data_IF_302724487729
#
_entry.id   IF_302724487729
#
_cell.length_a   1.000
_cell.length_b   1.000
_cell.length_c   1.000
_cell.angle_alpha   90.00
_cell.angle_beta   90.00
_cell.angle_gamma   90.00
#
_symmetry.space_group_name_H-M   'P 1'
#
loop_
_entity.id
_entity.type
_entity.pdbx_description
1 polymer ?
#
# COMPACT_ATOMS: atom_id res chain seq x y z
N UNK A 1 -8.76 -1.07 -0.62
CA UNK A 1 -8.52 -2.23 -1.48
C UNK A 1 -9.24 -3.38 -0.45
N UNK A 2 -10.20 -3.23 -0.07
CA UNK A 2 -10.58 -3.96 0.98
C UNK A 2 -11.14 -5.39 0.24
N UNK A 3 -10.44 -6.84 0.13
CA UNK A 3 -11.00 -8.20 0.31
C UNK A 3 -10.67 -8.47 1.25
N UNK A 4 -11.65 -8.24 2.35
CA UNK A 4 -12.11 -9.73 3.57
C UNK A 4 -13.66 -9.89 3.31
N UNK A 5 -13.50 -11.23 3.25
CA UNK A 5 -15.14 -11.53 3.37
C UNK A 5 -16.06 -11.46 4.35
N UNK A 6 -16.45 -10.37 4.98
CA UNK A 6 -17.73 -10.52 5.64
C UNK A 6 -18.70 -11.28 5.42
N UNK A 7 -18.53 -12.35 5.29
CA UNK A 7 -19.78 -13.25 5.09
C UNK A 7 -21.19 -12.60 6.15
N UNK A 8 -22.27 -11.94 5.69
CA UNK A 8 -23.14 -11.69 5.66
C UNK A 8 -23.89 -10.57 5.02
N UNK A 9 -23.09 -10.00 4.37
CA UNK A 9 -24.15 -8.45 3.77
C UNK A 9 -24.07 -8.86 2.59
N UNK A 10 -25.16 -9.84 1.82
CA UNK A 10 -25.39 -10.04 0.33
C UNK A 10 -25.99 -9.07 0.18
N UNK A 11 -25.62 -8.20 -1.27
CA UNK A 11 -25.89 -7.15 -2.23
C UNK A 11 -27.14 -6.19 -1.94
N UNK A 12 -27.00 -5.79 -0.47
CA UNK A 12 -27.68 -3.96 -0.26
C UNK A 12 -27.71 -3.23 -1.16
N UNK A 13 -28.71 -3.04 -1.60
CA UNK A 13 -28.86 -1.69 -2.62
C UNK A 13 -28.61 -0.82 -2.00
N UNK A 14 -28.39 0.70 -3.28
CA UNK A 14 -28.01 1.96 -2.68
C UNK A 14 -29.04 2.33 -1.95
N UNK A 15 -30.55 2.21 -1.56
CA UNK A 15 -31.11 2.74 -1.32
C UNK A 15 -31.61 2.31 0.62
N UNK A 16 -31.30 0.66 0.51
CA UNK A 16 -30.66 0.16 1.40
C UNK A 16 -29.84 0.59 2.40
N UNK A 17 -28.59 0.86 1.72
CA UNK A 17 -27.44 1.21 2.80
C UNK A 17 -27.85 2.90 3.24
N UNK A 18 -29.18 3.45 1.96
CA UNK A 18 -29.00 5.01 2.70
C UNK A 18 -29.95 4.61 3.62
N UNK A 19 -31.14 3.77 3.58
CA UNK A 19 -32.19 3.26 5.07
C UNK A 19 -31.26 3.14 6.26
N UNK A 20 -30.66 2.00 6.12
CA UNK A 20 -29.41 1.29 6.94
C UNK A 20 -28.76 2.98 8.21
N UNK A 21 -28.53 3.69 7.17
CA UNK A 21 -27.25 4.46 7.92
C UNK A 21 -28.14 6.28 8.76
N UNK A 22 -29.66 5.93 7.20
CA UNK A 22 -30.66 6.72 8.51
C UNK A 22 -31.07 6.49 9.56
N UNK A 23 -30.75 5.26 10.33
CA UNK A 23 -31.71 4.92 11.31
C UNK A 23 -32.99 4.18 11.31
N UNK A 24 -33.78 4.37 10.05
CA UNK A 24 -35.27 4.07 10.50
C UNK A 24 -36.03 5.28 10.33
N UNK A 25 -37.05 5.36 9.53
CA UNK A 25 -38.01 6.63 9.09
C UNK A 25 -37.96 7.40 10.19
N UNK A 26 -37.70 8.28 9.86
CA UNK A 26 -37.73 9.96 10.20
C UNK A 26 -38.72 10.60 9.15
N UNK A 27 -39.96 10.60 9.80
CA UNK A 27 -40.93 12.21 9.59
C UNK A 27 -41.14 12.77 10.33
N UNK A 28 -39.49 14.11 10.68
CA UNK A 28 -39.90 14.87 11.21
C UNK A 28 -38.99 15.88 10.66
N UNK A 29 -39.37 17.32 10.69
CA UNK A 29 -37.79 18.16 10.70
C UNK A 29 -37.13 18.44 11.16
N UNK A 30 -35.60 18.73 11.51
CA UNK A 30 -34.90 17.81 12.53
C UNK A 30 -35.04 19.62 13.15
N UNK A 31 -35.45 19.18 14.91
CA UNK A 31 -34.88 20.30 15.74
C UNK A 31 -33.77 20.59 15.95
N UNK A 32 -32.77 21.48 16.06
CA UNK A 32 -31.15 21.18 16.40
C UNK A 32 -30.96 20.90 17.21
N UNK A 33 -30.74 19.21 17.16
CA UNK A 33 -30.47 18.49 18.63
C UNK A 33 -29.08 19.30 18.43
N UNK A 34 -29.02 19.21 20.05
CA UNK A 34 -27.99 19.92 20.76
C UNK A 34 -26.31 18.79 20.27
N UNK A 35 -25.26 19.30 19.81
CA UNK A 35 -24.32 18.74 19.21
C UNK A 35 -23.92 18.05 20.05
N UNK A 36 -23.46 16.29 20.05
CA UNK A 36 -23.06 15.39 20.14
C UNK A 36 -21.93 15.73 19.25
N UNK A 37 -20.71 15.87 20.27
CA UNK A 37 -19.17 16.27 19.70
C UNK A 37 -19.15 15.46 19.15
N UNK A 38 -18.68 15.31 17.87
CA UNK A 38 -18.27 14.56 16.83
C UNK A 38 -16.73 14.18 17.32
N UNK A 39 -16.64 12.79 17.61
CA UNK A 39 -15.12 12.53 17.83
C UNK A 39 -14.33 11.35 17.11
N UNK A 40 -13.84 11.16 16.41
CA UNK A 40 -12.48 10.11 15.16
C UNK A 40 -13.03 8.79 15.86
N UNK A 41 -13.13 8.27 17.11
CA UNK A 41 -13.28 7.04 17.94
C UNK A 41 -14.52 6.41 17.46
N UNK A 42 -15.73 7.66 17.57
CA UNK A 42 -17.34 7.30 17.30
C UNK A 42 -17.29 6.96 15.58
N UNK A 43 -16.96 7.59 14.98
CA UNK A 43 -17.02 7.93 13.48
C UNK A 43 -16.68 6.62 12.58
N UNK A 44 -14.87 5.98 13.32
CA UNK A 44 -14.73 4.83 12.83
C UNK A 44 -15.39 3.89 13.00
N UNK A 45 -15.97 3.14 14.27
CA UNK A 45 -17.02 2.55 14.36
C UNK A 45 -17.93 2.41 13.48
N UNK A 46 -19.08 3.59 13.74
CA UNK A 46 -19.73 3.82 12.34
C UNK A 46 -19.23 3.25 11.10
N UNK A 47 -17.65 3.48 10.64
CA UNK A 47 -17.28 3.69 9.22
C UNK A 47 -17.09 1.21 9.16
N UNK A 48 -16.61 1.43 9.67
CA UNK A 48 -16.63 -0.26 10.10
C UNK A 48 -18.42 -1.04 9.63
N UNK A 49 -18.46 -0.19 11.00
CA UNK A 49 -20.42 -1.50 11.27
C UNK A 49 -20.86 -1.36 9.54
N UNK A 50 -20.55 0.16 8.39
CA UNK A 50 -21.29 -0.13 7.24
C UNK A 50 -20.50 -0.26 6.56
N UNK A 51 -19.41 -0.80 6.21
CA UNK A 51 -17.89 -1.30 5.04
C UNK A 51 -17.19 -0.02 4.78
N UNK A 52 -17.25 0.91 5.31
CA UNK A 52 -16.86 1.84 4.74
C UNK A 52 -15.20 2.06 4.95
N UNK A 53 -14.69 2.40 3.02
CA UNK A 53 -13.12 2.76 3.06
C UNK A 53 -12.74 3.94 3.90
N UNK A 54 -13.22 4.96 3.92
CA UNK A 54 -12.80 6.24 4.12
C UNK A 54 -13.81 7.00 4.68
N UNK A 55 -13.85 7.67 5.64
CA UNK A 55 -14.27 8.78 6.60
C UNK A 55 -13.96 10.36 5.67
N UNK A 56 -15.40 10.90 5.10
CA UNK A 56 -14.23 12.42 4.67
C UNK A 56 -15.38 13.59 5.69
N UNK A 57 -14.58 14.16 6.03
CA UNK A 57 -15.18 15.65 6.80
C UNK A 57 -14.51 17.10 6.45
N UNK A 58 -15.43 17.61 6.45
CA UNK A 58 -15.24 18.94 5.81
C UNK A 58 -16.14 19.73 6.32
N UNK A 59 -15.70 21.13 6.73
CA UNK A 59 -16.49 22.43 7.26
C UNK A 59 -18.05 22.73 6.16
N UNK A 60 -19.17 22.90 6.96
CA UNK A 60 -20.10 23.27 5.80
C UNK A 60 -20.81 21.82 5.04
N UNK A 61 -20.31 20.84 5.39
CA UNK A 61 -21.11 19.74 4.83
C UNK A 61 -20.87 18.64 5.63
N UNK A 62 -22.47 17.41 5.93
CA UNK A 62 -21.96 16.19 7.19
C UNK A 62 -21.06 15.33 6.45
N UNK A 63 -20.59 14.89 8.33
CA UNK A 63 -20.26 13.67 7.76
C UNK A 63 -20.39 13.18 6.49
N UNK A 64 -19.15 12.52 6.09
CA UNK A 64 -19.48 11.39 4.57
C UNK A 64 -18.84 10.27 5.03
N UNK A 65 -19.29 9.04 4.33
CA UNK A 65 -18.46 7.39 4.54
C UNK A 65 -18.52 7.35 2.53
N UNK A 66 -17.12 6.60 2.33
CA UNK A 66 -17.20 6.28 0.92
C UNK A 66 -17.13 4.66 1.63
N UNK A 67 -18.60 3.91 0.74
CA UNK A 67 -18.88 2.50 1.03
C UNK A 67 -18.68 2.31 -0.57
N UNK A 68 -18.17 1.20 -1.07
CA UNK A 68 -18.39 0.60 -2.47
C UNK A 68 -17.67 1.46 -2.75
N UNK A 69 -17.45 2.60 -2.72
CA UNK A 69 -16.70 3.79 -3.99
C UNK A 69 -18.00 4.58 -3.85
N UNK A 70 -18.98 4.56 -3.26
CA UNK A 70 -20.37 6.10 -3.06
C UNK A 70 -19.97 6.18 -2.15
N UNK A 71 -20.31 7.49 -2.11
CA UNK A 71 -20.07 8.55 -1.26
C UNK A 71 -21.93 8.61 -0.60
N UNK A 72 -21.41 8.35 1.03
CA UNK A 72 -23.06 8.73 1.71
C UNK A 72 -22.65 9.10 2.83
N UNK A 73 -23.60 10.51 3.11
CA UNK A 73 -23.88 10.99 4.08
C UNK A 73 -24.41 10.59 4.91
N UNK A 74 -24.28 11.02 6.18
CA UNK A 74 -24.52 11.19 7.76
C UNK A 74 -25.26 11.78 8.46
N UNK A 75 -26.73 12.29 8.04
CA UNK A 75 -26.68 13.58 8.67
C UNK A 75 -27.48 13.33 9.99
N UNK A 76 -27.54 12.19 10.74
CA UNK A 76 -27.12 12.07 11.94
C UNK A 76 -26.04 12.94 13.24
N UNK A 77 -24.99 13.14 12.52
CA UNK A 77 -23.87 13.68 13.09
C UNK A 77 -24.42 15.49 12.40
N UNK A 78 -24.99 16.10 12.05
CA UNK A 78 -25.41 17.52 11.47
C UNK A 78 -24.28 17.96 10.65
N UNK A 79 -24.49 19.43 10.18
CA UNK A 79 -23.25 19.90 9.57
C UNK A 79 -22.32 20.36 10.30
N UNK A 80 -21.28 20.03 9.66
CA UNK A 80 -19.44 20.22 10.41
C UNK A 80 -19.56 21.53 10.66
N UNK A 81 -19.11 22.57 11.50
CA UNK A 81 -18.88 23.64 12.14
C UNK A 81 -17.29 24.13 11.46
N UNK A 82 -16.80 25.17 11.71
CA UNK A 82 -14.92 25.34 11.63
C UNK A 82 -14.71 24.80 13.17
N UNK A 83 -15.79 25.36 14.27
CA UNK A 83 -15.30 24.41 15.21
C UNK A 83 -15.13 23.03 15.83
N UNK A 84 -15.85 22.24 14.98
CA UNK A 84 -16.10 20.55 14.74
C UNK A 84 -14.86 20.32 13.95
N UNK A 85 -14.27 20.84 13.25
CA UNK A 85 -12.88 20.76 12.43
C UNK A 85 -11.90 20.75 13.45
N UNK A 86 -11.28 22.24 13.28
CA UNK A 86 -10.71 22.16 14.71
C UNK A 86 -10.69 21.33 15.63
N UNK A 87 -11.59 20.51 16.37
CA UNK A 87 -11.75 19.69 17.54
C UNK A 87 -11.15 17.95 16.59
N UNK A 88 -11.62 18.03 15.48
CA UNK A 88 -11.04 16.88 14.75
C UNK A 88 -9.81 16.90 14.54
N UNK A 89 -9.58 18.08 13.86
CA UNK A 89 -7.83 17.60 13.24
C UNK A 89 -7.18 17.87 14.84
N UNK A 90 -7.41 18.21 16.04
CA UNK A 90 -6.68 18.34 17.37
C UNK A 90 -6.97 16.65 17.95
N UNK A 91 -8.23 15.97 17.68
CA UNK A 91 -8.01 14.50 17.49
C UNK A 91 -7.50 13.84 16.72
N UNK A 92 -6.90 13.80 15.56
CA UNK A 92 -6.62 13.43 14.73
C UNK A 92 -4.35 13.65 14.28
N UNK A 93 -4.87 14.49 15.42
CA UNK A 93 -2.94 14.99 15.16
C UNK A 93 -2.11 14.76 16.17
N UNK A 94 -1.10 14.60 15.97
CA UNK A 94 0.27 15.09 17.27
C UNK A 94 0.50 16.59 17.41
N UNK A 95 0.97 17.39 18.31
CA UNK A 95 1.46 18.83 18.09
C UNK A 95 2.61 19.04 17.16
N UNK A 96 3.88 17.45 16.91
CA UNK A 96 4.10 17.65 15.91
C UNK A 96 3.59 17.45 14.32
N UNK A 97 2.73 17.31 14.46
CA UNK A 97 1.46 16.89 12.90
C UNK A 97 1.20 18.33 12.76
N UNK A 98 0.93 18.96 13.59
CA UNK A 98 0.08 20.41 13.73
C UNK A 98 1.23 22.10 13.29
N UNK A 99 2.37 21.59 13.68
CA UNK A 99 3.37 22.18 13.22
C UNK A 99 3.63 21.95 11.46
N UNK A 100 3.72 20.47 11.02
CA UNK A 100 3.89 20.25 9.87
C UNK A 100 2.73 20.86 9.00
N UNK A 101 1.93 20.74 9.68
CA UNK A 101 0.51 20.88 8.80
C UNK A 101 0.43 22.99 8.49
N UNK A 102 1.01 23.37 9.75
CA UNK A 102 0.57 24.49 9.55
C UNK A 102 1.48 25.23 8.56
N UNK A 103 2.91 24.58 8.35
CA UNK A 103 4.03 25.05 7.62
C UNK A 103 3.62 24.31 5.86
N UNK A 104 2.97 23.84 5.52
CA UNK A 104 2.69 23.04 4.38
C UNK A 104 1.23 22.74 3.87
N UNK A 105 0.67 23.06 4.83
CA UNK A 105 -1.11 23.23 4.63
C UNK A 105 -1.41 21.64 4.40
N UNK A 106 -0.88 20.99 4.28
CA UNK A 106 -1.35 19.79 3.87
C UNK A 106 -0.03 18.77 4.77
N UNK A 107 -1.13 17.65 5.00
CA UNK A 107 -0.40 16.67 6.06
C UNK A 107 -0.89 14.82 5.53
N UNK A 108 0.05 14.37 6.04
CA UNK A 108 -0.32 12.52 5.79
C UNK A 108 0.42 12.27 7.08
N UNK A 109 -0.57 11.22 7.72
CA UNK A 109 -0.44 10.73 8.93
C UNK A 109 -1.27 9.77 9.19
N UNK A 110 -0.89 9.34 10.82
CA UNK A 110 -1.64 8.05 11.33
C UNK A 110 -2.32 8.57 12.25
N UNK A 111 -3.68 7.89 12.65
CA UNK A 111 -4.35 8.22 13.44
C UNK A 111 -4.15 6.65 14.24
N UNK A 112 -4.24 6.74 15.46
CA UNK A 112 -4.88 5.29 16.12
C UNK A 112 -6.30 5.20 17.33
N UNK A 113 -6.95 4.59 16.88
CA UNK A 113 -8.45 4.66 17.64
C UNK A 113 -7.44 4.24 19.13
N UNK A 114 -8.35 5.35 20.28
CA UNK A 114 -7.87 5.10 21.63
C UNK A 114 -8.33 4.44 22.52
N UNK A 115 -10.22 4.45 21.96
CA UNK A 115 -11.07 4.17 23.04
C UNK A 115 -11.94 3.32 22.40
N UNK A 116 -12.68 2.44 23.21
CA UNK A 116 -13.92 1.23 22.11
C UNK A 116 -13.65 -0.02 21.95
N UNK A 117 -14.56 -0.40 21.59
CA UNK A 117 -14.40 -1.96 20.69
C UNK A 117 -13.55 -1.71 19.72
N UNK A 118 -13.36 -0.91 19.31
CA UNK A 118 -12.30 -0.69 17.98
C UNK A 118 -10.47 0.02 18.40
N UNK A 119 -10.54 0.11 19.90
CA UNK A 119 -8.88 0.42 19.93
C UNK A 119 -8.04 -0.33 20.03
N UNK A 120 -7.23 0.52 19.14
CA UNK A 120 -5.86 -0.30 18.25
C UNK A 120 -5.74 -0.17 16.59
N UNK A 121 -7.20 0.02 16.26
CA UNK A 121 -7.32 0.55 14.97
C UNK A 121 -6.48 1.69 14.30
N UNK A 122 -5.84 1.48 13.72
CA UNK A 122 -5.01 2.70 12.76
C UNK A 122 -6.24 2.71 11.40
N UNK A 123 -5.82 4.28 11.27
CA UNK A 123 -6.71 4.97 9.96
C UNK A 123 -5.47 5.65 9.72
N UNK A 124 -5.17 5.61 8.15
CA UNK A 124 -4.45 6.85 7.35
C UNK A 124 -4.82 8.34 7.10
N UNK A 125 -4.47 9.81 7.65
CA UNK A 125 -5.46 10.52 8.14
C UNK A 125 -4.51 11.39 6.74
N UNK A 126 -5.20 12.26 5.85
CA UNK A 126 -4.36 12.99 5.10
C UNK A 126 -5.76 14.33 5.27
N UNK A 127 -4.78 15.22 5.91
CA UNK A 127 -5.59 16.71 6.23
C UNK A 127 -5.17 17.86 4.73
N UNK A 128 -6.10 17.95 4.16
CA UNK A 128 -5.55 19.19 3.59
C UNK A 128 -6.76 20.80 3.66
N UNK A 129 -6.12 21.95 2.88
CA UNK A 129 -7.38 22.89 3.12
C UNK A 129 -8.17 23.02 1.56
N UNK A 130 -9.41 23.16 2.35
CA UNK A 130 -10.73 23.59 1.64
C UNK A 130 -11.00 24.85 2.06
N UNK A 131 -11.19 26.15 1.05
CA UNK A 131 -11.44 27.17 1.26
C UNK A 131 -11.38 27.81 2.50
N UNK A 132 -10.25 27.92 3.08
CA UNK A 132 -9.40 28.22 3.99
C UNK A 132 -9.24 27.60 5.89
N UNK A 133 -10.66 26.10 5.41
CA UNK A 133 -11.16 25.55 7.00
C UNK A 133 -10.12 23.94 6.21
N UNK A 134 -9.86 23.57 7.48
CA UNK A 134 -9.28 22.41 7.29
C UNK A 134 -10.47 20.76 6.53
N UNK A 135 -10.03 20.07 5.97
CA UNK A 135 -10.97 19.21 5.28
C UNK A 135 -9.86 17.73 5.86
N UNK A 136 -10.46 16.93 6.30
CA UNK A 136 -9.65 15.49 7.05
C UNK A 136 -10.52 14.46 6.37
N UNK A 137 -9.29 13.78 5.41
CA UNK A 137 -10.07 12.54 5.03
C UNK A 137 -9.16 10.97 6.01
N UNK A 138 -9.83 10.13 6.32
CA UNK A 138 -9.66 9.20 7.40
C UNK A 138 -10.03 8.07 6.41
N UNK A 139 -8.78 7.39 6.12
CA UNK A 139 -8.65 5.91 5.52
C UNK A 139 -8.84 4.76 6.71
N UNK A 140 -9.42 4.27 6.46
CA UNK A 140 -9.35 2.95 7.60
C UNK A 140 -9.08 2.04 7.64
N UNK A 141 -7.97 1.33 8.11
CA UNK A 141 -6.95 0.68 7.83
C UNK A 141 -7.42 -1.13 8.32
N UNK A 142 -7.02 -1.97 7.19
CA UNK A 142 -7.76 -3.16 7.78
C UNK A 142 -6.85 -3.78 8.94
N UNK A 143 -7.41 -4.63 10.35
CA UNK A 143 -6.53 -5.15 11.08
C UNK A 143 -6.16 -6.52 11.19
N UNK A 144 -6.64 -7.37 9.84
CA UNK A 144 -5.90 -8.53 9.45
C UNK A 144 -4.80 -8.31 8.24
N UNK A 145 -3.76 -9.80 8.40
CA UNK A 145 -3.28 -9.60 7.37
C UNK A 145 -2.95 -10.34 6.72
N UNK A 146 -3.36 -10.47 5.61
CA UNK A 146 -4.03 -11.63 4.61
C UNK A 146 -2.69 -12.86 4.71
N UNK A 147 -3.08 -13.66 4.49
CA UNK A 147 -1.73 -14.63 3.91
C UNK A 147 -1.81 -14.69 2.37
N UNK A 148 -0.35 -14.72 2.01
CA UNK A 148 -0.03 -15.04 0.60
C UNK A 148 -0.51 -15.95 0.23
N UNK A 149 -1.13 -16.75 0.51
CA UNK A 149 -1.95 -17.89 -0.08
C UNK A 149 -2.87 -17.27 -0.82
N UNK A 150 -3.82 -16.44 0.51
CA UNK A 150 -5.20 -16.33 0.23
C UNK A 150 -5.27 -15.28 -1.04
N UNK A 151 -3.99 -13.89 -0.75
CA UNK A 151 -3.59 -13.15 -2.13
C UNK A 151 -3.02 -13.66 -3.75
N UNK A 152 -3.41 -15.03 -3.58
CA UNK A 152 -2.43 -15.51 -4.82
C UNK A 152 -0.80 -15.14 -4.80
N UNK A 153 -0.26 -14.46 -3.82
CA UNK A 153 1.46 -14.35 -4.37
C UNK A 153 1.94 -15.38 -4.14
N UNK A 154 3.07 -15.27 -5.43
CA UNK A 154 3.51 -16.34 -5.94
C UNK A 154 4.77 -16.75 -4.86
N UNK A 155 4.69 -18.23 -4.95
CA UNK A 155 5.61 -19.00 -3.17
C UNK A 155 7.17 -18.01 -3.61
N UNK A 156 7.61 -18.07 -4.54
CA UNK A 156 8.90 -17.25 -5.15
C UNK A 156 9.23 -16.09 -4.11
N UNK A 157 8.54 -15.82 -3.65
CA UNK A 157 8.60 -14.32 -3.06
C UNK A 157 8.69 -14.08 -1.51
N UNK A 158 7.72 -15.50 -1.01
CA UNK A 158 8.34 -16.20 0.20
C UNK A 158 9.74 -16.67 0.50
N UNK A 159 10.17 -16.60 -0.38
CA UNK A 159 11.76 -17.37 -0.17
C UNK A 159 12.29 -15.96 -0.53
N UNK A 160 12.21 -15.21 -0.99
CA UNK A 160 12.83 -13.76 -1.25
C UNK A 160 12.76 -13.43 -0.05
N UNK A 161 11.46 -12.85 0.50
CA UNK A 161 11.57 -12.40 1.73
C UNK A 161 12.22 -13.02 2.83
N UNK A 162 11.79 -14.01 3.21
CA UNK A 162 12.51 -15.29 3.80
C UNK A 162 14.14 -15.24 3.43
N UNK A 163 14.56 -15.13 3.19
CA UNK A 163 16.05 -15.40 2.82
C UNK A 163 17.01 -14.11 4.29
N UNK A 164 17.73 -14.76 3.93
CA UNK A 164 19.24 -14.12 5.22
C UNK A 164 19.45 -12.65 4.73
N UNK A 165 20.23 -12.93 3.61
CA UNK A 165 20.39 -11.66 2.58
C UNK A 165 20.10 -11.52 1.36
N UNK A 166 19.61 -9.87 0.72
CA UNK A 166 19.45 -9.95 -0.66
C UNK A 166 18.64 -8.52 -0.91
N UNK A 167 18.41 -8.11 -1.85
CA UNK A 167 17.71 -7.19 -1.78
C UNK A 167 16.43 -6.82 -3.05
N UNK A 168 15.28 -6.76 -2.59
CA UNK A 168 14.07 -7.47 -2.90
C UNK A 168 13.10 -6.12 -3.83
N UNK A 169 12.85 -6.21 -4.63
CA UNK A 169 12.01 -4.79 -5.53
C UNK A 169 10.29 -5.78 -5.94
N UNK A 170 9.14 -4.83 -5.06
CA UNK A 170 8.30 -5.05 -5.21
C UNK A 170 7.46 -3.62 -6.05
N UNK A 171 7.54 -3.99 -7.41
CA UNK A 171 6.79 -2.76 -8.29
C UNK A 171 5.97 -2.75 -8.49
N UNK A 172 5.36 -1.64 -8.94
CA UNK A 172 3.78 -1.55 -9.42
C UNK A 172 2.83 0.09 -9.40
N UNK A 173 2.33 0.04 -10.25
CA UNK A 173 1.53 1.18 -10.04
C UNK A 173 0.97 1.61 -8.29
N UNK A 174 0.33 2.53 -7.68
CA UNK A 174 -0.25 2.74 -6.81
C UNK A 174 -1.60 2.20 -6.85
N UNK A 175 -1.55 1.42 -5.55
CA UNK A 175 -3.18 0.40 -5.39
C UNK A 175 -2.92 -0.60 -6.37
N UNK A 176 -1.76 -0.87 -6.35
CA UNK A 176 -1.61 -2.75 -6.81
C UNK A 176 -1.36 -3.31 -5.87
N UNK A 177 -1.35 -2.67 -4.77
CA UNK A 177 -1.28 -3.83 -3.23
C UNK A 177 0.05 -4.10 -2.77
N UNK A 178 0.83 -3.33 -3.23
CA UNK A 178 2.44 -3.83 -2.70
C UNK A 178 2.51 -4.27 -1.49
N UNK A 179 2.14 -2.93 -0.78
CA UNK A 179 2.20 -2.93 1.16
C UNK A 179 1.04 -3.85 1.78
N UNK A 180 0.01 -4.35 0.72
CA UNK A 180 -0.53 -5.74 1.38
C UNK A 180 0.46 -7.15 1.14
N UNK A 181 1.20 -6.85 -0.02
CA UNK A 181 1.86 -7.77 -0.32
C UNK A 181 3.12 -8.29 0.44
N UNK A 182 4.02 -7.34 0.94
CA UNK A 182 4.64 -6.83 2.02
C UNK A 182 4.48 -7.50 3.10
N UNK A 183 3.27 -7.11 3.45
CA UNK A 183 2.53 -7.05 5.33
C UNK A 183 2.35 -8.65 4.80
N UNK A 184 1.80 -9.33 4.17
CA UNK A 184 1.47 -10.77 4.06
C UNK A 184 3.07 -11.36 3.88
N UNK A 185 3.81 -11.27 3.51
CA UNK A 185 5.60 -12.21 2.92
C UNK A 185 5.92 -12.10 4.76
N UNK A 186 5.81 -10.59 5.62
CA UNK A 186 6.87 -10.47 6.81
C UNK A 186 5.47 -10.94 7.87
N UNK A 187 4.85 -11.08 8.00
CA UNK A 187 3.76 -11.74 8.89
C UNK A 187 3.88 -13.61 8.52
N UNK A 188 3.85 -13.97 7.42
CA UNK A 188 3.99 -15.22 7.39
C UNK A 188 5.60 -15.56 7.89
N UNK A 189 6.71 -14.81 7.47
CA UNK A 189 8.35 -15.12 8.12
C UNK A 189 8.38 -15.20 9.55
N UNK A 190 7.77 -13.90 10.33
CA UNK A 190 7.83 -13.89 11.56
C UNK A 190 7.22 -15.05 11.74
N UNK A 191 5.58 -15.47 11.79
CA UNK A 191 5.01 -16.72 12.60
C UNK A 191 5.81 -18.08 11.80
N UNK A 192 6.60 -18.34 11.18
CA UNK A 192 7.53 -19.19 10.60
C UNK A 192 8.88 -19.27 11.17
N UNK A 193 9.56 -18.27 11.76
CA UNK A 193 10.99 -18.36 12.11
C UNK A 193 11.08 -17.13 13.61
N UNK A 194 12.12 -17.28 14.17
CA UNK A 194 12.24 -16.66 14.88
C UNK A 194 12.99 -14.96 13.97
N UNK A 195 12.86 -14.81 13.47
CA UNK A 195 12.72 -13.31 12.79
C UNK A 195 12.84 -12.50 13.19
N UNK A 196 13.92 -11.21 13.35
CA UNK A 196 14.16 -9.55 13.81
C UNK A 196 13.61 -8.82 12.70
N UNK A 197 12.64 -8.14 12.40
CA UNK A 197 11.93 -7.38 11.37
C UNK A 197 12.07 -6.31 11.64
N UNK A 198 12.72 -5.53 10.75
CA UNK A 198 12.50 -3.48 11.10
C UNK A 198 11.47 -3.22 9.95
N UNK A 199 10.52 -2.51 10.10
CA UNK A 199 10.05 -1.70 8.89
C UNK A 199 10.55 -0.15 9.01
N UNK A 200 10.35 0.40 7.66
CA UNK A 200 10.48 2.01 7.95
C UNK A 200 9.18 2.33 6.93
N UNK A 201 8.34 2.96 7.09
CA UNK A 201 7.22 3.60 6.55
C UNK A 201 6.18 4.59 6.79
N UNK A 202 5.81 5.27 5.37
CA UNK A 202 5.48 6.28 5.39
C UNK A 202 4.19 6.95 4.66
N UNK A 203 2.63 6.31 5.66
CA UNK A 203 2.83 5.96 6.91
C UNK A 203 2.34 4.11 7.11
N UNK A 204 2.59 4.15 8.27
CA UNK A 204 2.33 2.28 8.43
C UNK A 204 0.74 2.22 7.96
N UNK A 205 0.70 0.76 7.63
CA UNK A 205 -0.35 0.60 6.75
C UNK A 205 -0.98 -0.66 7.54
N UNK A 206 -0.28 -1.60 7.98
CA UNK A 206 -0.29 -2.67 8.57
C UNK A 206 0.03 -2.59 10.31
N UNK A 207 -0.77 -3.27 11.08
CA UNK A 207 0.17 -3.59 12.18
C UNK A 207 0.43 -5.08 12.48
N UNK A 208 1.52 -5.21 12.98
CA UNK A 208 1.73 -6.61 13.17
C UNK A 208 1.62 -7.18 14.97
N UNK A 209 1.02 -8.14 14.84
CA UNK A 209 0.93 -7.74 17.02
C UNK A 209 2.03 -8.96 16.98
N UNK A 210 2.81 -8.54 18.29
CA UNK A 210 3.40 -8.70 18.98
C UNK A 210 3.53 -9.90 19.95
N UNK A 211 2.13 -9.67 20.67
CA UNK A 211 1.96 -10.62 21.36
C UNK A 211 1.02 -11.92 21.08
N UNK A 212 1.44 -12.13 19.86
CA UNK A 212 0.17 -13.68 19.22
C UNK A 212 1.03 -14.82 19.76
N UNK A 213 1.89 -14.94 20.14
CA UNK A 213 2.75 -16.16 20.03
C UNK A 213 3.58 -16.84 19.07
N UNK A 214 3.53 -15.68 18.12
CA UNK A 214 4.30 -16.20 17.23
C UNK A 214 6.19 -16.01 17.68
N UNK A 215 7.21 -17.18 16.91
CA UNK A 215 8.52 -16.84 17.50
C UNK A 215 9.43 -15.50 17.10
N UNK A 216 8.79 -15.09 15.74
CA UNK A 216 9.68 -13.57 15.79
C UNK A 216 9.01 -12.41 15.74
N UNK A 217 9.67 -11.60 15.46
CA UNK A 217 9.06 -10.13 15.95
C UNK A 217 9.03 -9.19 14.86
N UNK A 218 8.38 -7.91 14.86
CA UNK A 218 8.50 -6.64 13.86
C UNK A 218 8.36 -5.47 14.63
N UNK A 219 9.54 -4.34 14.11
CA UNK A 219 9.83 -3.49 15.09
C UNK A 219 9.31 -2.44 13.96
N UNK A 220 8.08 -1.18 13.81
CA UNK A 220 7.65 -1.16 13.06
C UNK A 220 7.89 0.56 13.59
N UNK A 221 8.40 1.65 12.36
CA UNK A 221 8.60 2.99 12.65
C UNK A 221 8.10 4.00 11.71
N UNK A 222 7.76 4.69 12.01
CA UNK A 222 6.30 5.80 11.25
C UNK A 222 6.87 6.69 10.53
N UNK A 223 7.63 7.87 9.53
CA UNK A 223 7.79 8.79 9.30
C UNK A 223 7.41 9.93 9.83
N UNK A 224 8.05 10.70 9.92
CA UNK A 224 7.25 11.51 11.16
C UNK A 224 6.84 11.38 12.33
N UNK A 225 6.64 10.72 12.74
CA UNK A 225 6.23 10.13 14.42
C UNK A 225 7.54 9.50 14.52
N UNK A 226 8.65 8.59 14.61
CA UNK A 226 9.50 7.88 15.07
C UNK A 226 10.69 8.09 14.04
N UNK A 227 10.79 8.80 13.11
CA UNK A 227 11.73 9.49 12.11
C UNK A 227 11.90 10.85 11.53
N UNK A 228 12.69 11.48 11.15
CA UNK A 228 12.15 12.44 10.37
C UNK A 228 13.10 12.16 8.54
N UNK A 229 13.86 11.65 8.85
CA UNK A 229 14.32 11.46 7.61
C UNK A 229 15.02 9.95 7.19
N UNK A 230 14.60 9.50 6.23
CA UNK A 230 14.88 7.84 5.33
C UNK A 230 16.45 7.83 5.70
N UNK A 231 17.27 8.34 5.23
CA UNK A 231 18.43 8.04 5.36
C UNK A 231 19.23 8.07 7.27
N UNK A 232 18.93 8.57 8.18
CA UNK A 232 18.75 8.83 9.62
C UNK A 232 18.61 7.41 9.79
N UNK A 233 17.16 7.19 9.50
CA UNK A 233 16.14 5.75 10.08
C UNK A 233 17.13 4.56 9.21
N UNK A 234 17.73 4.78 8.13
CA UNK A 234 17.96 3.21 7.22
C UNK A 234 19.38 3.14 8.00
N UNK A 235 20.37 3.78 8.27
CA UNK A 235 21.11 3.72 9.04
C UNK A 235 20.96 3.43 10.34
N UNK A 236 19.90 4.11 10.98
CA UNK A 236 19.48 3.26 12.57
C UNK A 236 19.39 2.02 12.64
N UNK A 237 18.74 1.39 11.51
CA UNK A 237 18.32 0.37 11.39
C UNK A 237 19.54 -0.96 11.19
N UNK A 238 20.88 -0.97 11.07
CA UNK A 238 22.02 -1.28 10.93
C UNK A 238 22.16 -1.62 12.35
N UNK A 239 21.86 -0.88 13.48
CA UNK A 239 22.37 -0.98 14.88
C UNK A 239 21.17 -1.67 15.28
N UNK A 240 20.08 -2.11 14.75
CA UNK A 240 18.77 -2.96 15.35
C UNK A 240 19.20 -4.65 15.07
N UNK A 241 20.27 -4.88 14.20
CA UNK A 241 20.28 -6.06 13.74
C UNK A 241 19.42 -6.76 13.48
N UNK A 242 18.53 -6.62 12.55
CA UNK A 242 17.32 -6.68 11.84
C UNK A 242 17.72 -8.00 10.91
N UNK A 243 17.31 -9.40 11.22
CA UNK A 243 17.47 -10.25 9.98
C UNK A 243 16.70 -9.69 8.67
N UNK A 244 15.23 -9.13 8.79
CA UNK A 244 14.56 -8.21 7.64
C UNK A 244 14.79 -6.98 7.34
N UNK A 245 15.04 -5.87 6.93
CA UNK A 245 14.09 -4.74 6.96
C UNK A 245 13.37 -4.42 5.71
N UNK A 246 12.50 -4.06 6.09
CA UNK A 246 11.18 -3.39 5.05
C UNK A 246 12.00 -1.82 5.10
N UNK A 247 11.78 -1.19 4.00
CA UNK A 247 12.04 0.15 3.53
C UNK A 247 10.78 0.36 2.59
N UNK A 248 9.65 0.99 2.98
CA UNK A 248 8.41 1.01 2.08
C UNK A 248 8.37 1.51 1.04
N UNK A 249 9.22 2.95 0.89
CA UNK A 249 9.34 2.97 -0.43
C UNK A 249 10.89 4.03 -0.79
N UNK A 250 11.50 3.78 -1.71
CA UNK A 250 12.26 4.57 -1.67
C UNK A 250 13.08 5.18 -3.28
N UNK A 251 12.95 6.51 -2.87
CA UNK A 251 12.69 7.96 -3.69
C UNK A 251 13.49 8.29 -4.60
N UNK A 252 14.67 8.35 -3.70
CA UNK A 252 16.01 9.37 -4.18
C UNK A 252 17.46 8.64 -4.32
N UNK A 253 18.45 9.55 -4.78
CA UNK A 253 19.59 8.63 -4.88
C UNK A 253 20.18 8.26 -3.27
N UNK A 254 20.19 8.88 -2.26
CA UNK A 254 20.37 8.62 -0.55
C UNK A 254 20.04 7.29 -0.10
N UNK A 255 18.94 7.01 -0.40
CA UNK A 255 17.35 6.37 0.15
C UNK A 255 18.37 4.70 -0.61
N UNK A 256 18.16 4.94 -2.05
CA UNK A 256 18.50 3.95 -2.53
C UNK A 256 20.15 3.50 -2.18
N UNK A 257 21.00 4.14 -2.83
CA UNK A 257 22.54 4.07 -1.88
C UNK A 257 22.46 3.20 -0.56
N UNK A 258 21.79 3.75 0.45
CA UNK A 258 21.97 3.38 1.39
C UNK A 258 21.76 2.22 1.80
N UNK A 259 20.21 1.82 1.15
CA UNK A 259 19.45 0.71 1.42
C UNK A 259 20.01 -0.81 0.27
N UNK A 260 21.29 -0.16 -0.61
CA UNK A 260 22.27 -1.04 -1.65
C UNK A 260 23.51 -1.79 0.08
N UNK A 261 23.67 -0.75 -0.07
CA UNK A 261 24.67 -0.77 1.30
C UNK A 261 24.55 -1.90 2.23
N UNK A 262 23.19 -1.61 2.93
CA UNK A 262 22.53 -2.53 3.60
C UNK A 262 22.59 -3.96 3.21
N UNK A 263 22.19 -4.41 1.93
CA UNK A 263 21.96 -5.39 1.38
C UNK A 263 23.58 -5.75 1.27
N UNK A 264 24.56 -5.08 0.89
CA UNK A 264 25.66 -5.72 0.94
C UNK A 264 26.26 -6.09 2.01
N UNK A 265 26.12 -5.05 3.36
CA UNK A 265 26.48 -5.59 4.64
C UNK A 265 26.21 -6.77 5.08
N UNK A 266 25.15 -8.04 4.12
CA UNK A 266 24.59 -9.04 5.04
C UNK A 266 23.17 -8.88 4.97
N UNK A 267 22.31 -8.17 4.80
CA UNK A 267 21.20 -8.09 5.18
C UNK A 267 19.97 -8.38 4.32
N UNK A 268 18.67 -8.96 4.85
CA UNK A 268 17.87 -9.54 3.60
C UNK A 268 16.67 -7.46 3.39
N UNK A 269 16.78 -7.07 2.18
CA UNK A 269 15.92 -5.41 2.07
C UNK A 269 14.98 -5.93 1.08
N UNK A 270 13.69 -5.62 1.88
CA UNK A 270 12.66 -5.59 0.81
C UNK A 270 12.36 -4.23 0.65
N UNK A 271 12.07 -3.99 -0.57
CA UNK A 271 11.72 -2.38 -0.58
C UNK A 271 10.59 -2.17 -1.78
N UNK A 272 9.78 -1.09 -1.61
CA UNK A 272 9.14 -0.81 -3.50
C UNK A 272 9.67 0.32 -3.87
N UNK A 273 8.99 0.21 -5.45
CA UNK A 273 9.29 1.21 -6.60
C UNK A 273 8.05 1.44 -7.54
N UNK A 274 7.85 2.66 -7.83
CA UNK A 274 6.68 2.58 -9.45
C UNK A 274 7.60 2.39 -10.64
N UNK A 275 7.41 0.90 -11.12
CA UNK A 275 7.96 0.57 -11.99
C UNK A 275 7.06 -0.21 -12.43
N UNK A 276 6.83 -0.63 -14.29
CA UNK A 276 5.78 -1.40 -14.73
C UNK A 276 6.50 -2.65 -15.42
N UNK A 277 7.93 -2.74 -15.71
CA UNK A 277 8.63 -3.66 -15.47
C UNK A 277 10.10 -4.26 -15.09
N UNK A 278 10.76 -5.26 -14.53
CA UNK A 278 11.72 -5.35 -14.20
C UNK A 278 13.17 -4.05 -14.90
N UNK A 279 12.89 -4.29 -16.28
CA UNK A 279 13.77 -3.38 -16.98
C UNK A 279 13.37 -1.94 -16.59
N UNK A 280 12.16 -1.35 -16.28
CA UNK A 280 12.08 0.06 -16.20
C UNK A 280 12.39 0.17 -14.67
N UNK A 281 12.56 -0.84 -13.56
CA UNK A 281 13.06 -0.61 -12.33
C UNK A 281 14.22 -0.34 -12.13
N UNK A 282 15.23 -1.34 -12.81
CA UNK A 282 16.48 -0.92 -13.10
C UNK A 282 17.13 0.38 -13.99
N UNK A 283 16.01 0.62 -14.69
CA UNK A 283 16.44 1.94 -15.41
C UNK A 283 16.32 3.09 -14.72
N UNK A 284 14.86 3.17 -13.78
CA UNK A 284 14.59 4.21 -12.39
C UNK A 284 15.30 4.07 -11.48
N UNK A 285 15.92 3.11 -10.88
CA UNK A 285 17.68 3.08 -9.81
C UNK A 285 18.63 3.67 -10.14
N UNK A 286 19.02 3.72 -12.06
CA UNK A 286 20.16 4.18 -12.56
C UNK A 286 20.00 5.65 -12.81
N UNK A 287 18.70 5.74 -12.86
CA UNK A 287 18.45 6.98 -13.28
C UNK A 287 18.60 8.73 -12.45
N UNK A 288 18.42 7.80 -11.21
CA UNK A 288 18.81 8.83 -9.70
C UNK A 288 20.11 9.18 -9.96
N UNK A 289 21.13 8.67 -9.80
CA UNK A 289 22.95 8.74 -9.85
C UNK A 289 23.62 9.31 -11.33
N UNK A 290 24.26 10.35 -10.93
CA UNK A 290 25.44 10.62 -11.77
C UNK A 290 26.03 9.69 -12.64
N UNK A 291 26.35 9.73 -14.21
CA UNK A 291 26.98 8.91 -14.45
C UNK A 291 28.17 8.73 -13.92
N UNK A 292 29.17 8.48 -13.77
CA UNK A 292 30.70 8.46 -12.73
C UNK A 292 30.18 7.27 -11.69
N UNK A 293 28.86 7.28 -10.94
CA UNK A 293 28.15 6.57 -10.32
C UNK A 293 27.58 5.16 -10.53
N UNK A 294 26.94 5.31 -11.97
CA UNK A 294 26.00 4.65 -12.48
C UNK A 294 26.83 3.30 -12.27
N UNK A 295 28.22 2.95 -13.19
CA UNK A 295 28.69 1.52 -13.16
C UNK A 295 29.09 0.58 -11.78
N UNK A 296 29.17 1.35 -10.50
CA UNK A 296 29.09 0.82 -9.55
C UNK A 296 27.93 0.92 -8.62
N UNK A 297 26.79 1.24 -8.96
CA UNK A 297 25.36 1.23 -9.00
C UNK A 297 24.92 0.38 -8.92
N UNK A 298 25.13 -0.26 -10.84
CA UNK A 298 24.58 -1.53 -11.16
C UNK A 298 25.62 -2.67 -11.04
N UNK A 299 26.92 -2.67 -10.37
CA UNK A 299 27.60 -3.47 -10.29
C UNK A 299 26.99 -4.23 -8.84
N UNK A 300 26.44 -3.50 -7.63
CA UNK A 300 26.08 -3.33 -6.84
C UNK A 300 24.79 -4.12 -6.69
N UNK A 301 23.74 -3.05 -7.49
CA UNK A 301 22.79 -4.26 -7.84
C UNK A 301 22.79 -5.27 -8.08
N UNK A 302 23.53 -5.28 -9.47
CA UNK A 302 23.80 -7.33 -9.71
C UNK A 302 24.49 -7.78 -8.79
N UNK A 303 24.81 -7.65 -7.84
CA UNK A 303 25.51 -8.73 -7.36
C UNK A 303 24.45 -9.12 -5.95
N UNK A 304 23.35 -7.82 -5.09
CA UNK A 304 22.52 -7.92 -4.16
C UNK A 304 21.19 -8.28 -4.64
N UNK A 305 20.58 -7.86 -5.92
CA UNK A 305 19.29 -8.11 -6.05
C UNK A 305 18.96 -9.74 -6.33
N UNK A 306 17.75 -9.82 -5.34
CA UNK A 306 17.15 -11.33 -5.11
C UNK A 306 16.41 -11.22 -6.40
N UNK A 307 15.42 -10.16 -6.67
CA UNK A 307 14.59 -10.19 -7.81
C UNK A 307 13.57 -8.65 -7.78
N UNK A 308 13.03 -8.88 -8.92
CA UNK A 308 12.02 -7.62 -8.81
C UNK A 308 10.66 -8.55 -9.12
N UNK A 309 9.68 -8.00 -8.57
CA UNK A 309 8.36 -8.63 -8.65
C UNK A 309 7.77 -7.37 -9.33
N UNK A 310 6.63 -7.27 -10.07
CA UNK A 310 6.30 -6.11 -10.59
C UNK A 310 4.71 -6.64 -10.94
N UNK A 311 3.50 -5.70 -9.85
CA UNK A 311 2.43 -6.18 -9.41
C UNK A 311 1.34 -5.52 -9.76
N UNK A 312 0.40 -5.90 -10.43
CA UNK A 312 -1.10 -5.45 -10.56
C UNK A 312 -2.14 -5.90 -10.34
N UNK A 313 -3.09 -5.57 -9.67
CA UNK A 313 -4.75 -5.95 -9.76
C UNK A 313 -5.78 -5.70 -10.74
N UNK A 314 -6.48 -6.87 -10.78
CA UNK A 314 -7.24 -6.47 -12.27
C UNK A 314 -8.84 -7.66 -11.83
N UNK A 315 -9.48 -7.19 -11.86
CA UNK A 315 -10.99 -7.35 -11.68
C UNK A 315 -11.48 -8.92 -12.15
N UNK A 316 -12.10 -9.94 -10.99
CA UNK A 316 -13.13 -10.93 -12.19
C UNK A 316 -13.51 -10.44 -13.00
N UNK A 317 -13.96 -11.28 -13.99
CA UNK A 317 -15.20 -11.21 -14.93
C UNK A 317 -16.23 -10.26 -14.11
N UNK A 318 -17.07 -10.97 -13.73
CA UNK A 318 -18.09 -10.47 -12.37
C UNK A 318 -17.58 -9.28 -11.79
N UNK A 319 -16.79 -8.90 -11.94
CA UNK A 319 -16.16 -7.46 -10.92
C UNK A 319 -15.93 -7.41 -9.77
N UNK A 320 -16.59 -8.49 -8.81
CA UNK A 320 -16.43 -8.97 -7.56
C UNK A 320 -15.44 -9.13 -6.82
N UNK A 321 -14.04 -9.42 -7.67
CA UNK A 321 -12.76 -9.68 -6.84
C UNK A 321 -11.80 -8.87 -7.83
N UNK A 322 -10.92 -8.92 -6.41
CA UNK A 322 -9.84 -8.57 -7.45
C UNK A 322 -8.70 -9.35 -7.37
N UNK A 323 -7.66 -10.23 -8.85
CA UNK A 323 -6.57 -11.06 -8.84
C UNK A 323 -5.29 -10.10 -8.92
N UNK A 324 -4.49 -10.43 -8.08
CA UNK A 324 -3.22 -10.10 -8.11
C UNK A 324 -2.37 -10.95 -9.28
N UNK A 325 -1.59 -9.86 -10.23
CA UNK A 325 -0.99 -10.59 -11.17
C UNK A 325 -0.14 -10.00 -11.44
N UNK A 326 1.44 -10.75 -11.32
CA UNK A 326 2.62 -10.77 -10.65
C UNK A 326 3.80 -11.42 -11.79
N UNK A 327 4.63 -10.10 -12.53
CA UNK A 327 5.79 -10.38 -13.31
C UNK A 327 6.84 -10.45 -12.37
N UNK A 328 7.49 -11.85 -12.51
CA UNK A 328 8.55 -12.15 -11.83
C UNK A 328 9.75 -12.28 -12.27
N UNK A 329 10.71 -11.03 -12.02
CA UNK A 329 12.04 -11.17 -12.62
C UNK A 329 13.27 -11.76 -11.21
N UNK A 330 13.72 -13.14 -11.41
CA UNK A 330 14.67 -13.64 -10.65
C UNK A 330 15.89 -13.11 -11.27
N UNK A 331 17.29 -12.62 -10.13
CA UNK A 331 18.38 -12.20 -10.28
C UNK A 331 19.05 -13.49 -10.84
N UNK A 332 18.90 -13.77 -11.98
CA UNK A 332 19.98 -15.44 -12.56
C UNK A 332 21.63 -14.58 -12.83
N UNK A 333 21.99 -15.42 -12.75
CA UNK A 333 23.82 -15.02 -13.60
C UNK A 333 23.20 -14.88 -14.60
N UNK A 334 22.73 -14.68 -15.81
CA UNK A 334 22.64 -14.42 -16.97
C UNK A 334 21.49 -12.77 -16.77
N UNK A 335 20.64 -12.36 -15.67
CA UNK A 335 19.93 -11.41 -15.59
C UNK A 335 21.13 -10.38 -14.55
N UNK A 336 21.85 -11.16 -13.66
CA UNK A 336 23.06 -9.99 -13.15
C UNK A 336 23.86 -9.43 -14.17
N UNK A 337 24.32 -10.21 -15.01
CA UNK A 337 25.02 -9.77 -16.20
C UNK A 337 24.78 -8.61 -17.08
N UNK A 338 23.43 -8.90 -17.53
CA UNK A 338 22.34 -7.59 -17.85
C UNK A 338 22.71 -6.73 -16.82
N UNK A 339 22.23 -6.59 -15.88
CA UNK A 339 22.16 -5.60 -14.64
C UNK A 339 23.84 -4.63 -15.08
N UNK A 340 24.68 -5.38 -14.48
CA UNK A 340 25.96 -4.89 -14.81
C UNK A 340 26.18 -4.73 -15.65
N UNK A 341 26.14 -4.57 -16.71
CA UNK A 341 26.00 -4.05 -17.71
C UNK A 341 25.18 -2.94 -18.62
N UNK A 342 24.15 -2.23 -17.93
CA UNK A 342 23.14 -2.05 -17.99
C UNK A 342 22.13 -2.09 -18.73
N UNK A 343 22.55 -3.52 -19.92
CA UNK A 343 21.22 -4.05 -21.32
C UNK A 343 19.56 -4.31 -20.44
N UNK A 344 19.35 -2.68 -20.47
CA UNK A 344 17.52 -2.54 -20.56
C UNK A 344 16.93 -3.29 -21.14
N UNK A 345 17.35 -3.57 -22.60
CA UNK A 345 16.69 -3.79 -23.63
C UNK A 345 17.23 -5.52 -23.40
N UNK A 346 18.14 -6.31 -23.02
CA UNK A 346 18.46 -7.13 -23.22
C UNK A 346 17.79 -8.30 -22.12
N UNK A 347 17.28 -6.99 -20.70
CA UNK A 347 15.99 -7.32 -19.47
C UNK A 347 15.18 -7.45 -19.73
N UNK A 348 14.47 -6.03 -20.91
CA UNK A 348 13.39 -6.31 -21.33
C UNK A 348 12.91 -7.88 -22.54
N UNK A 349 14.10 -8.37 -23.21
CA UNK A 349 13.87 -9.39 -23.98
C UNK A 349 13.68 -10.99 -22.80
N UNK A 350 14.46 -10.59 -22.14
CA UNK A 350 14.71 -11.77 -21.14
C UNK A 350 13.00 -11.83 -20.14
N UNK A 351 12.27 -10.76 -19.74
CA UNK A 351 10.99 -10.80 -19.14
C UNK A 351 10.51 -11.44 -20.20
N UNK A 352 10.21 -10.65 -21.59
CA UNK A 352 8.85 -11.59 -22.76
C UNK A 352 9.36 -12.87 -23.13
N UNK A 353 10.95 -13.56 -23.15
CA UNK A 353 10.85 -14.65 -23.88
C UNK A 353 10.65 -15.90 -22.49
N UNK A 354 10.87 -15.63 -21.27
CA UNK A 354 10.48 -16.33 -20.00
C UNK A 354 9.00 -16.00 -19.84
N UNK A 355 8.01 -15.14 -20.65
CA UNK A 355 6.40 -15.27 -20.38
C UNK A 355 6.29 -14.56 -19.23
N UNK A 356 7.03 -13.04 -18.71
CA UNK A 356 6.79 -12.89 -17.89
C UNK A 356 6.52 -11.00 -18.16
N UNK A 357 6.41 -10.97 -19.29
CA UNK A 357 5.51 -9.32 -19.50
C UNK A 357 4.53 -9.64 -18.89
N UNK A 358 4.09 -8.22 -18.33
CA UNK A 358 2.49 -8.13 -17.82
C UNK A 358 2.07 -8.00 -19.01
N UNK A 359 1.99 -7.26 -20.14
CA UNK A 359 1.03 -7.67 -21.06
C UNK A 359 0.84 -8.91 -21.45
N UNK A 360 1.73 -10.08 -21.07
CA UNK A 360 1.71 -11.56 -21.95
C UNK A 360 0.58 -12.20 -20.53
N UNK A 361 0.93 -12.18 -19.29
CA UNK A 361 0.16 -12.74 -18.18
C UNK A 361 -1.10 -11.89 -18.14
N UNK A 362 -1.65 -10.47 -18.21
CA UNK A 362 -3.03 -10.05 -18.61
C UNK A 362 -3.93 -10.97 -19.83
N UNK A 363 -3.11 -10.72 -21.27
CA UNK A 363 -3.67 -11.43 -21.91
C UNK A 363 -3.85 -13.23 -21.57
N UNK A 364 -3.32 -13.25 -20.90
CA UNK A 364 -3.28 -14.99 -20.97
C UNK A 364 -4.25 -14.96 -19.52
N UNK A 365 -4.36 -13.98 -18.67
CA UNK A 365 -5.40 -14.06 -17.65
C UNK A 365 -7.17 -13.99 -18.34
N UNK A 366 -6.54 -13.38 -19.56
CA UNK A 366 -8.64 -12.05 -19.81
C UNK A 366 -8.95 -14.16 -20.77
N UNK A 367 -7.75 -14.54 -21.31
CA UNK A 367 -8.32 -15.77 -22.41
C UNK A 367 -8.74 -17.20 -21.27
N UNK A 368 -7.87 -17.26 -20.27
CA UNK A 368 -8.29 -18.14 -19.22
C UNK A 368 -9.36 -17.93 -18.34
N UNK A 369 -10.30 -16.96 -19.00
CA UNK A 369 -11.51 -16.59 -18.42
C UNK A 369 -11.61 -15.62 -16.67
N UNK A 370 -10.19 -15.93 -16.08
CA UNK A 370 -9.73 -14.81 -15.13
C UNK A 370 -10.21 -13.70 -14.26
N UNK A 371 -9.71 -12.94 -15.71
CA UNK A 371 -9.86 -11.48 -15.65
C UNK A 371 -10.83 -10.86 -16.68
N UNK A 372 -11.31 -9.63 -16.31
CA UNK A 372 -12.45 -8.58 -16.75
C UNK A 372 -11.35 -8.00 -18.12
N UNK A 373 -11.75 -8.36 -19.32
CA UNK A 373 -10.91 -7.97 -20.56
C UNK A 373 -11.18 -6.27 -20.31
N UNK A 374 -11.62 -5.77 -19.79
CA UNK A 374 -11.63 -4.18 -20.39
C UNK A 374 -10.31 -3.44 -18.97
N UNK A 375 -10.98 -4.40 -17.67
CA UNK A 375 -9.82 -4.33 -16.81
C UNK A 375 -8.24 -4.39 -17.01
N UNK A 376 -8.39 -5.50 -17.33
CA UNK A 376 -7.07 -5.72 -17.92
C UNK A 376 -6.46 -5.37 -18.75
N UNK A 377 -6.69 -4.59 -20.21
CA UNK A 377 -6.46 -3.65 -21.45
C UNK A 377 -6.21 -2.76 -20.44
N UNK A 378 -6.93 -2.16 -19.37
CA UNK A 378 -6.42 -1.17 -19.07
C UNK A 378 -5.12 -0.65 -17.91
N UNK A 379 -4.38 -1.83 -17.71
CA UNK A 379 -3.67 -2.04 -17.21
C UNK A 379 -1.76 -2.61 -18.01
N UNK A 380 -2.68 -2.53 -19.26
CA UNK A 380 -1.16 -2.39 -20.52
C UNK A 380 -0.77 -1.62 -20.96
N UNK A 381 0.16 -1.34 -21.01
CA UNK A 381 1.59 -0.33 -21.43
C UNK A 381 0.70 0.41 -22.50
N UNK A 382 0.85 1.47 -23.13
CA UNK A 382 0.09 1.70 -24.93
C UNK A 382 0.81 1.17 -25.47
N UNK A 383 2.13 1.30 -25.38
CA UNK A 383 3.32 0.47 -26.65
C UNK A 383 2.93 -1.19 -26.74
N UNK A 384 2.74 -1.69 -25.57
CA UNK A 384 2.26 -3.30 -25.58
C UNK A 384 1.38 -3.28 -26.03
N UNK A 385 -0.56 -2.56 -26.64
CA UNK A 385 -1.33 -2.76 -26.79
C UNK A 385 -1.40 -3.72 -28.12
N UNK A 386 -0.28 -3.39 -28.98
CA UNK A 386 -0.64 -4.58 -29.75
C UNK A 386 -0.47 -5.96 -29.66
N UNK A 387 0.51 -6.05 -29.34
CA UNK A 387 0.82 -7.57 -28.84
C UNK A 387 -0.20 -8.32 -27.90
N UNK A 388 -0.58 -7.56 -26.76
CA UNK A 388 -1.97 -7.64 -25.77
C UNK A 388 -2.92 -8.08 -26.90
N UNK A 389 -3.23 -6.92 -27.87
CA UNK A 389 -4.54 -7.55 -28.82
C UNK A 389 -4.17 -8.43 -29.69
N UNK A 390 -3.08 -8.83 -30.33
CA UNK A 390 -2.79 -10.49 -30.67
C UNK A 390 -2.85 -11.48 -30.23
N UNK A 391 -2.07 -11.45 -29.11
CA UNK A 391 -2.48 -12.39 -28.14
C UNK A 391 -4.05 -12.90 -27.62
N UNK A 392 -4.85 -11.79 -27.65
CA UNK A 392 -6.09 -12.49 -27.67
C UNK A 392 -6.64 -12.97 -29.36
N UNK A 393 -6.25 -12.23 -29.93
CA UNK A 393 -7.06 -12.19 -31.19
C UNK A 393 -6.39 -14.05 -31.92
N UNK A 394 -5.24 -14.56 -31.47
CA UNK A 394 -4.39 -15.56 -31.58
C UNK A 394 -5.06 -17.20 -30.68
N UNK A 395 -6.20 -16.99 -30.25
CA UNK A 395 -7.17 -17.75 -29.29
C UNK A 395 -8.31 -18.48 -29.77
#
# INVERSE_FOLDING_TARGET
NFVGSVSGVESATRDELRSFLAGGEVKEKPTPVASTRVEIDGLVGRAISVGASDILLQAGDNVAFKVRGDIVRAPEYGVLSNLDMDTLLEQATTNVDRDRYSDNLDLDTSYQVRFGEHAGRRLRVNVARSQTNPMITCRVIGDVIPSPEELGVAPILYDWANSNVGFTLICGTTGSGKTTTLASLLNKARQSAPKNIATLEDPIEYVFPNLDGSPGRVTQREKGQDFRTWQAAINSVLRQNPDIALIAEIRDHAEIKTALTLAESGHNILTTLHASSASAAVSRVIAQFEPHEQAAILDSLASNLTGVCVQNLVRSPDKSRYHLVQSIFPNTLDAAELIATGDVRGIERMEREGGQSMWQLLADGVRDGRFHADDARSRVHPRDMGMFNEALAGA
#
